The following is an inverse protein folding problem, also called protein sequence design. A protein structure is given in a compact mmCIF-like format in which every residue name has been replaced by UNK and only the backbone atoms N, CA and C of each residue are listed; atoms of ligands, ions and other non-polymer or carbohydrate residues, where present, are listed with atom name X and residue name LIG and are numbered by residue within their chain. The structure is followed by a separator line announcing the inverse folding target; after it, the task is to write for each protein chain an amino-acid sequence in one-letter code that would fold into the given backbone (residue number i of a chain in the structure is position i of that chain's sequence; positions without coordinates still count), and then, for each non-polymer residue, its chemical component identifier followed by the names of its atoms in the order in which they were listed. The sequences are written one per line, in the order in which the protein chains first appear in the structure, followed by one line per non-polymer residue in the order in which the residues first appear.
data_IF_875247260901
#
_entry.id   IF_875247260901
#
_cell.length_a   1.000
_cell.length_b   1.000
_cell.length_c   1.000
_cell.angle_alpha   90.00
_cell.angle_beta   90.00
_cell.angle_gamma   90.00
#
_symmetry.space_group_name_H-M   'P 1'
#
loop_
_entity.id
_entity.type
_entity.pdbx_description
1 polymer ?
#
# COMPACT_ATOMS: atom_id res chain seq x y z
N UNK A 1 23.23 -63.34 -61.45
CA UNK A 1 23.17 -61.85 -61.98
C UNK A 1 22.19 -60.59 -61.24
N UNK A 2 22.47 -59.81 -61.41
CA UNK A 2 21.84 -58.64 -60.53
C UNK A 2 22.10 -58.57 -59.38
N UNK A 3 22.79 -58.02 -58.56
CA UNK A 3 22.86 -56.70 -57.07
C UNK A 3 21.47 -56.36 -57.16
N UNK A 4 20.92 -56.04 -55.85
CA UNK A 4 19.91 -55.19 -55.16
C UNK A 4 20.56 -54.98 -53.84
N UNK A 5 20.83 -53.30 -54.14
CA UNK A 5 21.56 -52.68 -53.37
C UNK A 5 20.51 -52.24 -52.25
N UNK A 6 20.26 -52.19 -50.43
CA UNK A 6 19.09 -51.96 -49.94
C UNK A 6 19.89 -50.87 -49.45
N UNK A 7 19.32 -50.14 -49.75
CA UNK A 7 19.13 -48.42 -48.71
C UNK A 7 18.66 -48.63 -47.40
N UNK A 8 19.32 -48.46 -46.69
CA UNK A 8 18.87 -47.92 -44.96
C UNK A 8 18.82 -46.01 -44.96
N UNK A 9 17.77 -46.19 -44.86
CA UNK A 9 16.93 -44.56 -44.47
C UNK A 9 16.69 -44.52 -42.81
N UNK A 10 17.93 -43.93 -42.31
CA UNK A 10 17.90 -43.58 -41.03
C UNK A 10 16.67 -42.67 -40.55
N UNK A 11 16.00 -42.55 -40.03
CA UNK A 11 15.10 -41.77 -39.27
C UNK A 11 15.58 -41.33 -38.24
N UNK A 12 15.96 -40.00 -37.93
CA UNK A 12 16.39 -39.26 -36.96
C UNK A 12 15.23 -38.52 -35.94
N UNK A 13 14.32 -39.45 -34.93
CA UNK A 13 13.34 -38.64 -34.52
C UNK A 13 14.20 -37.80 -33.62
N UNK A 14 13.50 -36.58 -33.64
CA UNK A 14 13.96 -35.59 -32.87
C UNK A 14 12.91 -35.39 -31.98
N UNK A 15 12.89 -35.71 -30.93
CA UNK A 15 12.57 -35.65 -29.75
C UNK A 15 12.60 -34.24 -29.14
N UNK A 16 11.69 -33.02 -29.57
CA UNK A 16 11.53 -31.98 -29.13
C UNK A 16 11.06 -31.81 -27.47
N UNK A 17 11.71 -32.10 -26.71
CA UNK A 17 11.14 -32.25 -24.88
C UNK A 17 11.33 -30.35 -24.70
N UNK A 18 10.16 -29.87 -25.04
CA UNK A 18 9.69 -28.79 -24.70
C UNK A 18 10.06 -28.76 -22.70
N UNK A 19 11.30 -28.33 -22.32
CA UNK A 19 11.48 -28.19 -20.98
C UNK A 19 10.68 -26.62 -21.18
N UNK A 20 9.42 -26.72 -20.76
CA UNK A 20 8.83 -25.53 -19.85
C UNK A 20 9.78 -25.31 -19.00
N UNK A 21 10.50 -24.73 -18.77
CA UNK A 21 11.46 -23.87 -17.75
C UNK A 21 10.59 -23.23 -17.18
N UNK A 22 10.40 -23.04 -16.11
CA UNK A 22 9.60 -21.75 -15.21
C UNK A 22 11.55 -21.23 -15.11
N UNK A 23 11.28 -20.08 -15.39
CA UNK A 23 12.59 -19.24 -15.58
C UNK A 23 12.60 -18.57 -13.84
N UNK A 24 13.40 -19.38 -13.13
CA UNK A 24 13.71 -18.60 -12.00
C UNK A 24 15.07 -17.89 -12.16
N UNK A 25 15.00 -16.52 -12.32
CA UNK A 25 15.67 -15.58 -11.91
C UNK A 25 16.40 -15.96 -10.95
N UNK A 26 17.77 -16.52 -11.02
CA UNK A 26 18.58 -16.22 -10.16
C UNK A 26 19.16 -14.80 -9.64
N UNK A 27 19.80 -14.44 -8.19
CA UNK A 27 20.13 -13.12 -7.60
C UNK A 27 21.53 -12.84 -8.47
N UNK A 28 21.25 -11.78 -8.75
CA UNK A 28 21.90 -10.96 -9.45
C UNK A 28 22.97 -10.14 -8.84
N UNK A 29 24.35 -10.11 -9.02
CA UNK A 29 25.47 -9.53 -8.34
C UNK A 29 25.91 -7.87 -8.79
N UNK A 30 25.76 -7.49 -7.78
CA UNK A 30 25.92 -5.58 -8.35
C UNK A 30 24.69 -4.76 -7.68
N UNK A 31 23.55 -6.01 -7.42
CA UNK A 31 22.04 -5.30 -7.28
C UNK A 31 21.69 -5.62 -6.32
N UNK A 32 20.44 -4.93 -5.81
CA UNK A 32 19.53 -5.10 -4.87
C UNK A 32 18.70 -6.16 -5.55
N UNK A 33 18.17 -7.67 -5.02
CA UNK A 33 17.24 -8.83 -5.58
C UNK A 33 16.50 -8.40 -4.53
N UNK A 34 14.85 -8.07 -5.82
CA UNK A 34 13.95 -7.79 -5.06
C UNK A 34 12.63 -9.79 -5.51
N UNK A 35 12.71 -9.80 -4.08
CA UNK A 35 11.82 -10.88 -4.29
C UNK A 35 10.38 -10.30 -3.47
N UNK A 36 9.02 -10.99 -4.71
CA UNK A 36 7.99 -10.37 -4.37
C UNK A 36 6.81 -11.33 -3.39
N UNK A 37 6.19 -10.94 -2.64
CA UNK A 37 5.44 -11.56 -1.38
C UNK A 37 3.89 -11.24 -1.80
N UNK A 38 2.84 -11.41 -1.86
CA UNK A 38 1.55 -11.59 -1.89
C UNK A 38 0.77 -10.42 -1.12
N UNK A 39 1.67 -10.55 0.24
CA UNK A 39 1.15 -8.78 1.12
C UNK A 39 2.54 -9.15 2.40
N UNK A 40 2.14 -7.83 3.09
CA UNK A 40 3.00 -7.81 4.36
C UNK A 40 3.39 -9.20 5.06
N UNK A 41 2.12 -9.91 5.56
CA UNK A 41 1.76 -11.13 6.69
C UNK A 41 2.88 -11.79 5.80
N UNK A 42 2.91 -12.78 4.84
CA UNK A 42 3.80 -13.29 3.97
C UNK A 42 5.35 -13.35 4.04
N UNK A 43 5.61 -11.76 4.32
CA UNK A 43 6.96 -11.46 4.35
C UNK A 43 7.87 -11.17 6.02
N UNK A 44 6.70 -11.21 6.77
CA UNK A 44 6.46 -11.30 8.15
C UNK A 44 6.49 -13.16 8.78
N UNK A 45 5.95 -13.81 8.01
CA UNK A 45 6.20 -15.16 7.92
C UNK A 45 7.26 -15.57 7.59
N UNK A 46 7.87 -15.39 6.65
CA UNK A 46 8.91 -15.76 5.31
C UNK A 46 10.42 -14.78 7.01
N UNK A 47 10.29 -14.24 7.48
CA UNK A 47 11.20 -13.66 8.19
C UNK A 47 11.05 -14.69 9.42
N UNK A 48 9.96 -14.38 10.35
CA UNK A 48 9.94 -15.21 11.44
C UNK A 48 10.20 -16.83 10.96
N UNK A 49 10.11 -17.71 10.20
CA UNK A 49 10.41 -18.93 9.46
C UNK A 49 11.91 -18.89 8.99
N UNK A 50 12.96 -18.15 9.09
CA UNK A 50 14.50 -17.71 8.74
C UNK A 50 14.60 -17.63 7.18
N UNK A 51 13.54 -17.91 5.97
CA UNK A 51 13.59 -17.78 5.04
C UNK A 51 13.90 -16.59 3.95
N UNK A 52 13.57 -15.62 4.88
CA UNK A 52 14.40 -13.57 4.54
C UNK A 52 15.07 -13.39 5.51
N UNK A 53 15.77 -12.56 5.83
CA UNK A 53 16.83 -12.18 6.00
C UNK A 53 16.73 -10.42 6.33
N UNK A 54 16.17 -9.98 5.38
CA UNK A 54 15.42 -8.61 5.06
C UNK A 54 14.37 -8.70 4.72
N UNK A 55 13.62 -7.47 4.84
CA UNK A 55 12.09 -7.55 3.91
C UNK A 55 11.24 -6.32 4.53
N UNK A 56 10.60 -5.91 3.73
CA UNK A 56 9.86 -4.55 3.80
C UNK A 56 8.43 -5.02 4.48
N UNK A 57 8.48 -4.47 5.77
CA UNK A 57 6.97 -4.57 6.41
C UNK A 57 6.32 -3.37 7.03
N UNK A 58 4.89 -3.02 7.02
CA UNK A 58 4.15 -2.04 7.57
C UNK A 58 4.04 -1.90 8.96
N UNK A 59 3.90 -0.78 9.75
CA UNK A 59 3.12 -0.78 10.82
C UNK A 59 1.61 -1.31 10.66
N UNK A 60 1.37 -1.70 11.68
CA UNK A 60 1.67 -2.39 12.98
C UNK A 60 2.58 -3.56 12.60
N UNK A 61 2.42 -4.36 11.79
CA UNK A 61 3.15 -5.46 11.48
C UNK A 61 4.79 -5.45 11.82
N UNK A 62 5.51 -4.31 11.68
CA UNK A 62 6.61 -4.32 11.91
C UNK A 62 7.24 -4.53 13.65
N UNK A 63 6.62 -3.32 14.21
CA UNK A 63 6.43 -3.30 15.78
C UNK A 63 6.00 -5.09 16.35
N UNK A 64 5.24 -5.60 15.93
CA UNK A 64 5.07 -6.86 16.06
C UNK A 64 5.82 -7.71 15.96
N UNK A 65 6.30 -8.06 14.80
CA UNK A 65 7.37 -8.88 14.17
C UNK A 65 8.71 -8.41 14.91
N UNK A 66 9.14 -7.19 15.56
CA UNK A 66 10.43 -7.33 16.31
C UNK A 66 10.04 -7.38 17.75
N UNK A 67 9.01 -7.32 18.16
CA UNK A 67 8.64 -8.08 19.62
C UNK A 67 8.87 -9.37 19.63
N UNK A 68 8.11 -10.17 18.34
CA UNK A 68 7.81 -11.40 18.90
C UNK A 68 9.30 -12.23 17.72
N UNK A 69 10.07 -11.63 17.18
CA UNK A 69 11.08 -12.46 16.83
C UNK A 69 12.22 -12.21 18.32
N UNK A 70 12.51 -11.09 18.69
CA UNK A 70 12.87 -10.86 20.45
C UNK A 70 12.44 -12.06 20.94
N UNK A 71 11.17 -12.48 21.37
CA UNK A 71 10.76 -13.20 22.42
C UNK A 71 10.94 -14.56 22.37
N UNK A 72 10.96 -14.83 20.38
CA UNK A 72 11.41 -16.36 20.19
C UNK A 72 12.46 -16.82 19.46
N UNK A 73 12.97 -15.89 19.33
CA UNK A 73 14.44 -16.31 18.50
C UNK A 73 15.74 -15.14 19.75
N UNK A 74 15.70 -14.84 20.53
CA UNK A 74 16.11 -14.14 21.58
C UNK A 74 17.62 -13.36 20.76
N UNK A 75 16.81 -12.68 19.57
CA UNK A 75 17.68 -11.44 18.58
C UNK A 75 16.62 -10.17 18.45
N UNK A 76 17.15 -9.62 18.63
CA UNK A 76 16.76 -8.24 18.02
C UNK A 76 16.69 -7.75 16.18
N UNK A 77 15.73 -7.61 15.58
CA UNK A 77 15.44 -6.76 14.37
C UNK A 77 16.09 -5.96 14.38
N UNK A 78 16.69 -5.04 13.77
CA UNK A 78 16.91 -3.96 13.22
C UNK A 78 16.14 -2.98 12.07
N UNK A 79 15.91 -1.84 12.25
CA UNK A 79 14.83 -1.03 11.51
C UNK A 79 15.42 -0.14 11.16
N UNK A 80 15.02 -0.24 9.51
CA UNK A 80 15.27 1.12 8.61
C UNK A 80 14.12 2.07 8.35
N UNK A 81 14.28 2.77 8.64
CA UNK A 81 12.62 4.24 8.38
C UNK A 81 12.47 4.05 6.78
N UNK A 82 11.65 4.07 6.16
CA UNK A 82 11.52 3.82 4.49
C UNK A 82 11.28 5.42 4.15
N UNK A 83 10.09 5.74 5.27
CA UNK A 83 10.37 7.89 5.00
C UNK A 83 11.10 7.84 5.03
N UNK A 84 11.79 7.96 5.83
CA UNK A 84 13.44 8.74 6.41
C UNK A 84 14.27 9.07 5.20
N UNK A 85 14.10 7.51 4.41
CA UNK A 85 15.20 7.08 3.41
C UNK A 85 14.30 8.13 2.52
N UNK A 86 13.13 7.84 1.81
CA UNK A 86 12.77 8.74 1.08
C UNK A 86 12.98 10.13 1.06
N UNK A 87 12.70 10.83 2.17
CA UNK A 87 12.90 11.83 2.38
C UNK A 87 12.98 12.44 4.02
N UNK A 88 14.29 12.69 4.36
CA UNK A 88 14.55 12.78 5.13
C UNK A 88 14.40 13.85 5.95
N UNK A 89 13.61 15.13 5.65
CA UNK A 89 13.30 16.46 6.07
C UNK A 89 11.75 16.19 6.58
N UNK A 90 11.24 15.52 5.81
CA UNK A 90 9.87 15.94 5.89
C UNK A 90 9.29 14.29 7.07
N UNK A 91 10.24 13.26 6.44
CA UNK A 91 10.03 11.75 6.74
C UNK A 91 8.75 11.12 6.58
N UNK A 92 8.49 11.61 5.35
CA UNK A 92 7.01 10.85 4.98
C UNK A 92 7.10 10.95 3.46
N UNK A 93 6.11 10.43 2.79
CA UNK A 93 5.37 10.30 1.60
C UNK A 93 4.29 9.92 1.47
N UNK A 94 3.40 10.62 0.38
CA UNK A 94 1.78 10.15 0.17
C UNK A 94 1.50 9.08 -0.18
N UNK A 95 1.21 8.31 0.90
CA UNK A 95 0.73 6.68 0.38
C UNK A 95 -0.42 6.29 0.39
N UNK A 96 -1.69 7.02 1.38
CA UNK A 96 -3.18 6.33 1.08
C UNK A 96 -4.26 8.08 1.29
N UNK A 97 -4.75 8.03 0.18
CA UNK A 97 -5.72 9.67 -0.28
C UNK A 97 -6.77 9.34 0.04
N UNK A 98 -7.72 10.03 0.65
CA UNK A 98 -9.15 9.93 0.62
C UNK A 98 -9.69 10.60 -0.73
N UNK A 99 -10.52 9.92 -1.28
CA UNK A 99 -10.94 10.31 -2.57
C UNK A 99 -12.86 10.24 -2.03
N UNK A 100 -13.12 11.75 -2.32
CA UNK A 100 -14.87 11.73 -2.65
C UNK A 100 -15.82 11.88 -3.76
N UNK A 101 -16.66 11.38 -4.19
CA UNK A 101 -17.49 11.84 -5.21
C UNK A 101 -17.76 13.47 -5.04
N UNK A 102 -17.64 13.72 -6.32
CA UNK A 102 -18.00 15.20 -6.34
C UNK A 102 -19.39 15.60 -5.88
N UNK A 103 -20.36 15.01 -6.15
CA UNK A 103 -21.86 14.98 -6.08
C UNK A 103 -22.03 14.90 -4.71
N UNK A 104 -21.57 13.84 -3.81
CA UNK A 104 -21.37 14.22 -2.44
C UNK A 104 -20.85 15.67 -1.75
N UNK A 105 -19.68 15.69 -2.31
CA UNK A 105 -19.29 17.10 -1.51
C UNK A 105 -19.85 18.64 -1.99
N UNK A 106 -20.68 18.79 -3.40
CA UNK A 106 -21.60 19.59 -3.70
C UNK A 106 -23.15 19.26 -2.65
N UNK A 107 -23.24 17.69 -2.34
CA UNK A 107 -24.74 17.81 -1.65
C UNK A 107 -23.89 18.51 -0.08
N UNK A 108 -22.59 18.59 0.28
CA UNK A 108 -22.55 18.66 1.70
C UNK A 108 -21.40 19.72 1.68
N UNK A 109 -21.24 20.76 1.62
CA UNK A 109 -20.22 21.86 1.75
C UNK A 109 -19.33 21.88 2.14
N UNK A 110 -20.17 21.43 3.93
CA UNK A 110 -19.33 21.89 5.31
C UNK A 110 -18.24 19.78 5.55
N UNK A 111 -18.39 18.85 4.61
CA UNK A 111 -18.31 17.56 4.94
C UNK A 111 -16.91 17.47 4.82
N UNK A 112 -15.96 18.18 4.04
CA UNK A 112 -14.50 17.80 4.16
C UNK A 112 -13.96 18.63 5.69
N UNK A 113 -14.43 19.81 6.27
CA UNK A 113 -13.86 20.45 7.21
C UNK A 113 -14.10 19.59 8.68
N UNK A 114 -15.27 18.62 8.47
CA UNK A 114 -16.15 17.80 9.57
C UNK A 114 -15.10 16.42 9.47
N UNK A 115 -15.06 15.85 8.38
CA UNK A 115 -13.95 14.82 8.12
C UNK A 115 -12.82 15.59 9.04
N UNK A 116 -11.83 16.72 8.06
CA UNK A 116 -10.68 16.90 9.09
C UNK A 116 -10.29 16.70 10.52
N UNK A 117 -12.00 17.22 10.78
CA UNK A 117 -11.71 17.51 12.50
C UNK A 117 -12.22 16.19 13.20
N UNK A 118 -12.92 14.96 12.62
CA UNK A 118 -13.42 13.61 12.94
C UNK A 118 -12.12 12.65 12.37
N UNK A 119 -11.29 12.96 11.60
CA UNK A 119 -10.47 12.18 11.46
C UNK A 119 -9.09 12.32 12.24
N UNK A 120 -8.75 13.71 12.77
CA UNK A 120 -7.56 13.84 14.06
C UNK A 120 -8.11 13.42 15.18
N UNK A 121 -9.45 13.26 15.41
CA UNK A 121 -10.57 13.00 16.68
C UNK A 121 -9.78 11.51 16.59
N UNK A 122 -9.66 10.74 15.67
CA UNK A 122 -10.41 9.05 15.36
C UNK A 122 -8.87 8.83 15.85
N UNK A 123 -7.46 9.27 15.18
CA UNK A 123 -6.06 8.60 15.80
C UNK A 123 -6.24 8.94 16.95
N UNK A 124 -6.24 10.03 17.77
CA UNK A 124 -6.28 10.31 18.89
C UNK A 124 -6.74 9.54 20.21
N UNK A 125 -8.03 8.99 19.43
CA UNK A 125 -9.07 8.21 20.14
C UNK A 125 -8.70 6.71 19.96
N UNK A 126 -7.98 5.94 19.03
CA UNK A 126 -7.58 5.23 18.57
C UNK A 126 -6.57 4.47 19.89
N UNK A 127 -5.50 5.46 20.00
CA UNK A 127 -4.15 5.54 20.70
C UNK A 127 -4.82 5.24 22.32
N UNK A 128 -6.17 5.38 22.96
CA UNK A 128 -6.78 5.15 24.35
C UNK A 128 -7.75 3.76 24.26
N UNK A 129 -8.21 3.87 23.01
CA UNK A 129 -9.21 2.67 22.86
C UNK A 129 -8.98 1.39 22.08
N UNK A 130 -7.69 1.12 21.88
CA UNK A 130 -7.07 0.27 20.66
C UNK A 130 -7.79 -1.19 20.81
N UNK A 131 -8.53 -1.26 21.87
CA UNK A 131 -9.46 -3.14 21.64
C UNK A 131 -10.64 -2.75 21.12
N UNK A 132 -11.25 -1.86 21.22
CA UNK A 132 -12.68 -0.74 20.76
C UNK A 132 -12.15 -0.92 19.38
N UNK A 133 -11.15 0.08 19.21
CA UNK A 133 -10.96 0.36 17.54
C UNK A 133 -10.43 -0.87 16.34
N UNK A 134 -9.56 -1.59 17.19
CA UNK A 134 -9.64 -3.11 16.35
C UNK A 134 -10.90 -3.88 15.81
N UNK A 135 -12.01 -3.49 17.39
CA UNK A 135 -13.18 -4.94 17.43
C UNK A 135 -13.80 -3.97 16.00
N UNK A 136 -14.31 -2.13 16.11
CA UNK A 136 -15.23 -1.76 15.21
C UNK A 136 -14.13 -1.95 13.51
N UNK A 137 -12.81 -2.34 13.40
CA UNK A 137 -12.82 -2.18 12.45
C UNK A 137 -12.84 -3.66 11.90
N UNK A 138 -12.60 -4.83 12.45
CA UNK A 138 -13.09 -6.08 12.48
C UNK A 138 -14.79 -7.19 11.99
N UNK A 139 -15.17 -6.06 12.71
CA UNK A 139 -16.88 -6.03 13.17
C UNK A 139 -17.34 -5.37 11.58
N UNK A 140 -16.20 -4.83 10.74
CA UNK A 140 -16.84 -4.11 9.38
C UNK A 140 -16.01 -4.51 8.39
N UNK A 141 -15.23 -5.68 8.42
CA UNK A 141 -14.76 -6.46 7.36
C UNK A 141 -13.10 -6.79 7.83
N UNK A 142 -12.34 -6.14 8.71
CA UNK A 142 -10.87 -5.98 9.27
C UNK A 142 -10.33 -7.89 9.35
N UNK A 143 -9.08 -7.68 8.81
CA UNK A 143 -8.50 -9.02 9.63
C UNK A 143 -7.23 -8.88 9.66
N UNK A 144 -6.58 -8.13 9.69
CA UNK A 144 -4.82 -7.98 9.95
C UNK A 144 -4.60 -7.33 11.17
N UNK A 145 -5.93 -6.52 11.85
CA UNK A 145 -5.27 -5.85 13.45
C UNK A 145 -5.34 -6.94 14.22
N UNK A 146 -4.37 -6.99 15.49
CA UNK A 146 -4.92 -7.42 16.64
C UNK A 146 -4.50 -6.31 17.58
N UNK A 147 -5.73 -6.50 18.59
CA UNK A 147 -5.91 -5.28 19.69
C UNK A 147 -4.11 -5.33 20.83
N UNK A 148 -3.95 -6.84 20.99
CA UNK A 148 -2.56 -7.17 21.91
C UNK A 148 -1.38 -6.79 21.13
N UNK A 149 -1.11 -6.73 20.03
CA UNK A 149 -0.24 -6.53 18.84
C UNK A 149 0.02 -4.72 19.08
N UNK A 150 -0.97 -4.05 19.10
CA UNK A 150 -0.92 -2.69 18.87
C UNK A 150 -0.82 -1.88 19.62
N UNK A 151 0.73 -1.49 19.97
CA UNK A 151 1.28 -0.81 20.95
C UNK A 151 1.25 0.88 19.99
N UNK A 152 1.38 1.75 21.21
CA UNK A 152 1.38 3.22 21.01
C UNK A 152 2.72 3.78 19.67
N UNK A 153 3.48 3.30 19.80
CA UNK A 153 4.41 3.12 19.27
C UNK A 153 4.41 2.77 17.33
N UNK A 154 4.05 1.50 17.88
CA UNK A 154 2.94 1.12 16.30
C UNK A 154 2.12 1.83 15.60
N UNK A 155 0.91 2.86 16.44
CA UNK A 155 0.04 3.47 15.81
C UNK A 155 0.88 4.48 15.82
N UNK A 156 1.88 5.09 16.24
CA UNK A 156 2.80 6.88 16.09
C UNK A 156 3.49 6.14 14.72
N UNK A 157 4.04 4.80 14.46
CA UNK A 157 4.62 4.43 12.89
C UNK A 157 3.72 4.05 12.22
N UNK A 158 2.47 3.56 12.23
CA UNK A 158 1.45 4.25 11.12
C UNK A 158 1.53 5.57 10.36
N UNK A 159 1.88 6.31 10.97
CA UNK A 159 1.72 7.98 10.48
C UNK A 159 0.61 8.66 9.98
N UNK A 160 -0.53 8.57 10.43
CA UNK A 160 -1.48 8.46 9.76
C UNK A 160 -2.38 10.14 10.97
N UNK A 161 -2.21 11.40 9.68
CA UNK A 161 -2.72 12.57 10.00
C UNK A 161 -3.69 12.95 8.57
N UNK A 162 -4.35 13.51 8.89
CA UNK A 162 -4.78 14.32 7.83
C UNK A 162 -4.13 15.77 7.22
N UNK A 163 -3.83 15.68 5.92
CA UNK A 163 -2.63 17.03 5.11
C UNK A 163 -3.94 17.04 4.14
N UNK A 164 -4.93 17.78 4.05
CA UNK A 164 -5.13 18.79 3.36
C UNK A 164 -5.05 18.63 1.62
N UNK A 165 -5.94 18.68 0.86
CA UNK A 165 -5.38 18.48 -0.60
C UNK A 165 -4.72 19.46 -1.31
N UNK A 166 -4.97 20.88 -1.15
CA UNK A 166 -4.25 21.75 -1.49
C UNK A 166 -2.52 21.86 -0.90
N UNK A 167 -2.62 21.69 0.66
CA UNK A 167 -1.14 21.32 0.65
C UNK A 167 -0.34 20.23 0.24
N UNK A 168 -0.89 19.35 0.13
CA UNK A 168 -0.14 18.00 -0.11
C UNK A 168 0.09 17.70 -2.04
N UNK A 169 -0.65 18.87 -2.57
CA UNK A 169 -0.82 18.64 -4.06
C UNK A 169 0.43 18.63 -4.42
N UNK A 170 1.76 19.86 -4.12
CA UNK A 170 2.96 19.08 -4.80
C UNK A 170 3.46 17.70 -4.60
N UNK A 171 3.52 17.37 -3.22
CA UNK A 171 3.94 16.47 -2.54
C UNK A 171 4.10 14.97 -3.21
N UNK A 172 2.10 14.91 -3.80
CA UNK A 172 1.10 13.81 -4.42
C UNK A 172 1.71 14.03 -6.05
N UNK A 173 1.52 15.21 -6.61
CA UNK A 173 1.95 14.91 -7.80
C UNK A 173 3.52 14.52 -8.01
N UNK A 174 4.05 15.17 -7.36
CA UNK A 174 5.81 15.07 -7.85
C UNK A 174 6.17 12.70 -7.40
N UNK A 175 5.38 12.69 -6.82
CA UNK A 175 5.15 11.08 -5.75
C UNK A 175 4.59 10.30 -7.31
N UNK A 176 3.51 10.90 -7.56
CA UNK A 176 3.15 9.93 -8.78
C UNK A 176 3.78 10.33 -10.20
N UNK A 177 4.61 11.25 -10.43
CA UNK A 177 4.91 11.20 -11.47
C UNK A 177 6.34 10.80 -11.63
N UNK A 178 6.93 10.54 -10.92
CA UNK A 178 7.99 9.62 -10.36
C UNK A 178 7.35 8.06 -10.12
N UNK A 179 6.35 7.85 -10.23
CA UNK A 179 5.70 6.44 -10.73
C UNK A 179 5.57 5.91 -11.75
N UNK A 180 4.64 7.00 -12.60
CA UNK A 180 4.74 7.13 -13.94
C UNK A 180 5.88 6.72 -14.89
N UNK A 181 7.11 7.69 -14.70
CA UNK A 181 8.62 7.80 -14.96
C UNK A 181 9.00 6.19 -14.88
N UNK A 182 9.14 5.26 -14.04
CA UNK A 182 9.29 4.02 -13.56
C UNK A 182 8.58 3.00 -14.43
N UNK A 183 6.76 3.39 -13.89
CA UNK A 183 6.10 2.28 -14.77
C UNK A 183 5.11 3.00 -15.20
N UNK A 184 4.56 3.66 -16.23
CA UNK A 184 3.30 4.38 -16.99
C UNK A 184 2.25 3.91 -16.46
N UNK A 185 2.19 2.44 -16.11
CA UNK A 185 0.87 1.74 -16.28
C UNK A 185 0.20 1.11 -14.90
N UNK A 186 1.29 1.84 -13.89
CA UNK A 186 0.68 1.66 -12.53
C UNK A 186 0.31 3.17 -11.47
N UNK A 187 0.46 4.36 -12.69
CA UNK A 187 -0.31 5.10 -12.02
C UNK A 187 -0.71 5.93 -13.63
N UNK A 188 -1.07 7.34 -13.02
CA UNK A 188 -1.89 8.39 -14.07
C UNK A 188 -1.27 9.95 -13.73
N UNK A 189 -0.65 10.47 -14.70
CA UNK A 189 -0.57 11.88 -14.45
C UNK A 189 -1.95 12.78 -14.03
N UNK A 190 -1.89 13.05 -13.13
CA UNK A 190 -3.06 13.75 -12.48
C UNK A 190 -3.08 15.46 -12.99
N UNK A 191 -4.02 16.23 -13.03
CA UNK A 191 -3.89 17.98 -13.28
C UNK A 191 -4.58 18.47 -12.21
N UNK A 192 -4.52 19.51 -12.17
CA UNK A 192 -4.93 20.70 -10.41
C UNK A 192 -6.68 20.03 -10.10
N UNK A 193 -7.94 19.54 -10.79
CA UNK A 193 -8.96 19.16 -10.67
C UNK A 193 -9.02 17.84 -10.02
N UNK A 194 -7.66 17.06 -9.47
CA UNK A 194 -7.68 15.74 -8.85
C UNK A 194 -7.55 16.22 -7.46
N UNK A 195 -7.38 17.36 -7.13
CA UNK A 195 -7.27 18.26 -5.75
C UNK A 195 -8.50 19.05 -5.69
N UNK A 196 -8.99 18.37 -4.80
CA UNK A 196 -10.19 19.36 -3.62
C UNK A 196 -10.06 20.74 -3.84
N UNK A 197 -10.32 21.61 -3.97
CA UNK A 197 -10.79 22.93 -3.86
C UNK A 197 -12.35 23.57 -3.42
N UNK A 198 -13.22 23.66 -4.30
CA UNK A 198 -14.90 23.64 -4.12
C UNK A 198 -15.69 22.79 -5.36
N UNK A 199 -16.56 22.24 -4.29
CA UNK A 199 -17.75 21.73 -5.32
C UNK A 199 -19.13 22.34 -5.62
N UNK A 200 -19.50 22.81 -6.41
CA UNK A 200 -20.49 23.48 -6.29
C UNK A 200 -21.72 22.38 -6.96
N UNK A 201 -22.92 22.28 -6.75
CA UNK A 201 -24.31 21.29 -7.04
C UNK A 201 -23.34 19.61 -7.03
N UNK A 202 -24.48 19.18 -5.97
CA UNK A 202 -24.60 17.84 -5.69
C UNK A 202 -26.10 17.24 -5.49
N UNK A 203 -25.36 15.92 -5.52
CA UNK A 203 -27.67 15.28 -4.89
C UNK A 203 -26.52 14.42 -3.74
N UNK A 204 -27.50 14.63 -2.95
CA UNK A 204 -27.30 13.50 -1.83
C UNK A 204 -28.60 12.65 -2.22
N UNK A 205 -27.87 11.64 -1.32
CA UNK A 205 -28.28 10.16 -1.27
C UNK A 205 -28.90 9.80 0.26
N UNK A 206 -29.85 8.71 -0.10
CA UNK A 206 -30.48 8.45 1.64
C UNK A 206 -29.38 7.57 2.50
N UNK A 207 -28.25 6.78 1.76
CA UNK A 207 -27.16 6.44 2.26
C UNK A 207 -26.06 6.59 1.35
N UNK A 208 -24.82 6.42 2.19
CA UNK A 208 -23.68 6.50 1.39
C UNK A 208 -22.78 5.10 2.05
N UNK A 209 -21.84 5.10 1.29
CA UNK A 209 -20.42 4.22 1.42
C UNK A 209 -18.73 4.53 1.49
N UNK A 210 -18.99 4.30 2.90
CA UNK A 210 -16.74 4.39 3.04
C UNK A 210 -16.75 3.41 3.32
N UNK A 211 -15.60 3.63 2.12
CA UNK A 211 -14.34 1.80 2.07
C UNK A 211 -13.14 2.51 2.33
N UNK A 212 -12.50 2.08 3.06
CA UNK A 212 -10.95 1.90 3.76
C UNK A 212 -10.12 0.82 3.49
N UNK A 213 -8.92 0.42 2.81
CA UNK A 213 -7.78 -0.56 3.29
C UNK A 213 -7.86 -0.92 4.76
N UNK A 214 -8.27 -2.53 4.57
CA UNK A 214 -7.55 -2.43 6.13
C UNK A 214 -5.69 -2.63 6.84
N UNK A 215 -5.37 -2.29 8.05
CA UNK A 215 -4.41 -1.31 8.33
C UNK A 215 -4.30 -0.57 8.97
N UNK A 216 -3.56 0.07 8.46
CA UNK A 216 -3.19 1.72 9.04
C UNK A 216 -4.55 2.88 8.18
N UNK A 217 -4.89 2.59 6.72
CA UNK A 217 -6.14 3.50 6.46
C UNK A 217 -7.31 3.38 7.40
N UNK A 218 -7.32 2.10 7.90
CA UNK A 218 -8.87 1.77 8.51
C UNK A 218 -8.72 2.34 10.18
N UNK A 219 -7.38 2.36 10.86
CA UNK A 219 -7.07 2.74 12.11
C UNK A 219 -7.66 4.15 11.78
N UNK A 220 -6.86 5.10 10.74
CA UNK A 220 -7.42 6.39 10.53
C UNK A 220 -9.07 6.83 11.39
N UNK A 221 -9.98 6.00 10.27
CA UNK A 221 -11.16 5.91 10.99
C UNK A 221 -12.14 5.62 11.60
N UNK A 222 -11.42 4.40 12.42
CA UNK A 222 -11.79 3.63 13.33
C UNK A 222 -12.89 3.90 14.41
N UNK A 223 -12.85 5.79 14.73
CA UNK A 223 -13.41 6.15 15.62
C UNK A 223 -15.15 6.04 14.20
N UNK A 224 -14.94 6.81 13.71
CA UNK A 224 -16.59 7.36 12.37
C UNK A 224 -16.98 5.72 12.90
N UNK A 225 -15.90 4.43 12.20
CA UNK A 225 -16.80 3.27 12.15
C UNK A 225 -17.30 2.66 13.37
N UNK A 226 -17.14 3.00 14.80
CA UNK A 226 -17.35 2.78 16.36
C UNK A 226 -18.48 3.77 16.12
N UNK A 227 -18.79 4.69 16.05
CA UNK A 227 -19.46 5.70 16.36
C UNK A 227 -21.25 5.83 14.89
N UNK A 228 -20.46 4.56 13.80
CA UNK A 228 -21.60 4.92 12.62
C UNK A 228 -21.62 6.24 12.13
N UNK A 229 -20.22 7.13 11.84
CA UNK A 229 -20.99 8.34 12.03
C UNK A 229 -21.83 8.89 10.95
N UNK A 230 -22.60 9.84 11.24
CA UNK A 230 -23.05 10.67 9.58
C UNK A 230 -22.76 11.45 9.01
N UNK A 231 -21.40 11.31 9.65
CA UNK A 231 -20.32 13.06 8.82
C UNK A 231 -20.96 14.29 8.95
N UNK A 232 -22.23 14.72 10.01
CA UNK A 232 -22.99 16.02 9.53
C UNK A 232 -23.92 15.99 8.44
N UNK A 233 -23.81 14.63 7.51
CA UNK A 233 -24.69 14.43 6.19
C UNK A 233 -26.43 14.67 7.01
N UNK A 234 -27.18 14.20 8.10
CA UNK A 234 -27.98 13.43 8.49
C UNK A 234 -28.44 12.42 7.13
N UNK A 235 -27.59 11.48 7.14
CA UNK A 235 -27.71 10.12 6.28
C UNK A 235 -26.68 9.62 6.86
N UNK A 236 -27.49 8.02 6.38
CA UNK A 236 -26.48 6.99 7.12
C UNK A 236 -25.59 6.56 6.12
N UNK A 237 -24.13 6.27 6.69
CA UNK A 237 -22.89 5.89 6.38
C UNK A 237 -23.14 4.40 6.23
N UNK A 238 -22.43 3.58 5.33
CA UNK A 238 -22.01 2.04 5.07
C UNK A 238 -20.33 2.26 5.20
N UNK A 239 -19.80 1.62 6.60
CA UNK A 239 -18.26 1.84 6.56
C UNK A 239 -18.26 0.40 6.33
N UNK A 240 -17.18 0.47 5.31
CA UNK A 240 -16.45 -0.95 5.09
C UNK A 240 -14.74 -0.95 5.06
N UNK A 241 -14.20 -2.22 5.93
CA UNK A 241 -12.68 -2.09 5.71
C UNK A 241 -12.57 -3.59 5.09
N UNK A 242 -11.65 -3.35 3.72
CA UNK A 242 -11.53 -3.96 2.56
C UNK A 242 -10.39 -4.57 2.65
N UNK A 243 -9.85 -5.64 1.51
CA UNK A 243 -8.70 -5.88 1.30
C UNK A 243 -7.85 -5.32 0.38
N UNK A 244 -6.85 -4.93 0.79
CA UNK A 244 -5.94 -3.67 -0.59
C UNK A 244 -6.25 -3.92 -2.12
N UNK A 245 -6.31 -5.47 -2.45
CA UNK A 245 -6.87 -6.01 -3.48
C UNK A 245 -8.16 -5.56 -4.11
N UNK A 246 -8.71 -5.18 -3.09
CA UNK A 246 -10.19 -4.62 -3.56
C UNK A 246 -10.48 -3.43 -3.96
N UNK A 247 -9.75 -2.18 -3.53
CA UNK A 247 -9.82 -1.12 -3.70
C UNK A 247 -9.86 -0.97 -5.39
N UNK A 248 -9.11 -1.26 -6.27
CA UNK A 248 -9.03 -1.35 -8.27
C UNK A 248 -10.32 -1.58 -8.19
N UNK A 249 -11.07 -2.92 -7.67
CA UNK A 249 -12.59 -3.28 -8.43
C UNK A 249 -13.33 -2.17 -8.02
N UNK A 250 -13.82 -1.76 -6.95
CA UNK A 250 -14.67 -0.98 -5.74
C UNK A 250 -14.64 0.45 -6.76
N UNK A 251 -13.08 1.38 -7.01
CA UNK A 251 -13.33 2.28 -7.49
C UNK A 251 -13.38 2.11 -9.07
N UNK A 252 -13.31 1.22 -9.52
CA UNK A 252 -13.72 1.16 -10.93
C UNK A 252 -14.96 0.71 -11.41
N UNK A 253 -16.00 0.91 -10.81
CA UNK A 253 -17.06 0.67 -10.72
C UNK A 253 -17.86 1.71 -9.71
N UNK A 254 -17.13 2.54 -9.22
CA UNK A 254 -17.78 4.19 -8.63
C UNK A 254 -18.73 3.31 -7.49
N UNK A 255 -18.69 2.16 -6.68
CA UNK A 255 -19.76 1.85 -6.15
C UNK A 255 -19.32 2.70 -4.84
N UNK A 256 -18.22 3.13 -4.45
CA UNK A 256 -18.09 4.15 -3.42
C UNK A 256 -18.02 5.09 -3.44
N UNK A 257 -18.83 6.02 -2.21
CA UNK A 257 -19.01 7.61 -2.48
C UNK A 257 -17.58 8.23 -1.51
N UNK A 258 -17.29 7.53 -0.89
CA UNK A 258 -16.13 7.74 -0.10
C UNK A 258 -14.60 6.48 -0.33
N UNK A 259 -13.91 6.67 -0.75
CA UNK A 259 -12.91 5.36 -0.39
C UNK A 259 -11.17 6.34 -0.46
N UNK A 260 -10.71 5.78 0.60
CA UNK A 260 -9.24 5.55 0.87
C UNK A 260 -8.65 4.91 -0.06
N UNK A 261 -8.02 5.39 -0.75
CA UNK A 261 -6.92 4.64 -1.85
C UNK A 261 -5.79 4.97 -1.70
N UNK A 262 -4.66 3.91 -2.10
CA UNK A 262 -3.60 3.81 -2.21
C UNK A 262 -3.22 5.35 -3.59
N UNK A 263 -2.26 6.56 -3.14
CA UNK A 263 -2.57 7.42 -3.79
C UNK A 263 -1.69 6.88 -5.55
N UNK A 264 -0.80 5.72 -6.16
CA UNK A 264 -1.45 5.39 -7.32
C UNK A 264 -2.06 5.14 -7.88
N UNK A 265 -3.04 4.30 -7.06
CA UNK A 265 -4.51 3.78 -7.54
C UNK A 265 -5.54 4.76 -7.87
N UNK A 266 -5.41 5.81 -6.62
CA UNK A 266 -6.75 7.48 -6.61
C UNK A 266 -5.94 7.78 -7.95
N UNK A 267 -4.69 7.87 -8.59
CA UNK A 267 -4.69 8.66 -9.85
C UNK A 267 -5.01 8.14 -11.00
N UNK A 268 -4.84 6.65 -11.07
CA UNK A 268 -5.97 5.78 -11.98
C UNK A 268 -7.33 5.78 -12.08
N UNK A 269 -8.08 6.07 -10.47
CA UNK A 269 -9.33 6.16 -10.45
C UNK A 269 -10.23 7.25 -11.03
N UNK A 270 -9.11 8.47 -10.56
CA UNK A 270 -9.78 9.68 -11.22
C UNK A 270 -9.27 10.03 -12.82
N UNK A 271 -8.71 9.38 -13.71
CA UNK A 271 -8.69 9.60 -14.94
C UNK A 271 -9.70 8.33 -15.82
N UNK A 272 -10.06 7.16 -14.88
CA UNK A 272 -11.00 6.25 -15.45
C UNK A 272 -12.35 6.11 -15.52
N UNK A 273 -12.81 7.04 -14.17
CA UNK A 273 -14.55 7.88 -14.16
C UNK A 273 -14.55 8.79 -14.14
N UNK A 274 -13.84 9.36 -15.47
CA UNK A 274 -14.62 10.59 -15.78
C UNK A 274 -14.33 11.84 -14.83
N UNK A 275 -13.62 11.87 -14.08
CA UNK A 275 -13.32 13.01 -12.93
C UNK A 275 -13.75 13.17 -11.94
N UNK A 276 -15.44 11.97 -11.53
CA UNK A 276 -16.20 11.89 -10.91
C UNK A 276 -15.96 11.97 -8.90
N UNK A 277 -14.65 11.71 -8.93
CA UNK A 277 -14.00 11.68 -7.86
C UNK A 277 -12.59 12.59 -7.90
N UNK A 278 -12.84 13.43 -6.43
CA UNK A 278 -11.47 14.14 -5.81
C UNK A 278 -10.76 13.78 -4.97
N UNK A 279 -9.68 13.83 -5.00
CA UNK A 279 -8.92 13.49 -3.69
C UNK A 279 -9.15 14.76 -2.56
N UNK A 280 -9.57 14.60 -0.94
CA UNK A 280 -9.55 15.63 -0.40
C UNK A 280 -8.81 16.23 0.64
N UNK A 281 -7.91 14.64 0.82
CA UNK A 281 -6.60 14.45 1.98
C UNK A 281 -5.95 13.17 1.59
N UNK A 282 -4.26 13.98 1.52
CA UNK A 282 -3.76 12.40 2.33
C UNK A 282 -3.75 11.80 3.79
N UNK A 283 -4.06 11.16 4.14
CA UNK A 283 -4.62 10.33 5.26
C UNK A 283 -3.07 9.13 5.98
N UNK A 284 -2.53 8.64 5.14
CA UNK A 284 -1.20 8.01 5.79
C UNK A 284 -0.16 8.28 5.31
N UNK A 285 0.96 8.46 5.97
CA UNK A 285 2.13 9.53 5.44
C UNK A 285 3.43 8.30 5.13
N UNK A 286 3.07 6.94 4.66
CA UNK A 286 4.34 5.79 5.05
C UNK A 286 4.14 5.71 6.19
N UNK A 287 4.39 4.27 6.22
CA UNK A 287 4.29 3.23 7.25
C UNK A 287 4.89 1.93 7.21
N UNK A 288 6.09 1.99 6.16
CA UNK A 288 6.78 0.61 5.50
C UNK A 288 8.34 0.78 6.48
N UNK A 289 8.65 0.21 6.72
CA UNK A 289 10.25 -0.22 7.21
C UNK A 289 10.89 -1.74 6.98
N UNK A 290 12.38 -1.56 6.42
CA UNK A 290 12.75 -2.40 6.21
C UNK A 290 13.51 -2.82 7.70
N UNK A 291 13.15 -3.83 7.73
CA UNK A 291 13.42 -5.25 8.77
C UNK A 291 14.75 -6.31 8.70
N UNK A 292 15.75 -6.64 9.25
CA UNK A 292 16.81 -7.12 8.92
C UNK A 292 16.88 -7.83 10.38
N UNK A 293 17.80 -8.69 9.97
CA UNK A 293 18.31 -9.82 10.82
C UNK A 293 19.74 -9.31 11.60
N UNK A 294 20.39 -8.57 10.75
CA UNK A 294 21.90 -8.16 11.32
C UNK A 294 21.43 -6.36 10.80
N UNK A 295 22.57 -5.83 11.35
CA UNK A 295 22.75 -4.44 11.33
C UNK A 295 22.85 -3.99 10.35
N UNK A 296 22.20 -3.17 9.15
CA UNK A 296 22.65 -2.83 7.60
C UNK A 296 22.03 -1.48 7.88
N UNK A 297 22.82 -0.52 6.78
CA UNK A 297 22.31 0.68 6.11
C UNK A 297 21.67 0.51 4.60
N UNK A 298 20.88 1.39 3.71
CA UNK A 298 20.58 1.15 3.02
C UNK A 298 21.59 0.82 1.54
N UNK A 299 22.65 1.33 1.56
CA UNK A 299 24.23 1.01 1.07
C UNK A 299 24.36 -0.90 1.00
N UNK A 300 24.11 -1.13 2.28
CA UNK A 300 24.43 -2.60 2.52
C UNK A 300 23.18 -3.75 1.92
N UNK A 301 22.08 -3.17 1.41
CA UNK A 301 21.75 -3.47 0.85
C UNK A 301 21.92 -4.10 -1.08
N UNK A 302 23.30 -3.92 -1.15
CA UNK A 302 24.04 -4.51 -2.41
C UNK A 302 24.17 -5.68 -2.39
N UNK A 303 23.57 -6.55 -2.91
CA UNK A 303 24.07 -8.03 -3.23
C UNK A 303 23.23 -8.76 -1.96
N UNK A 304 22.10 -8.18 -1.75
CA UNK A 304 21.43 -8.78 -0.84
C UNK A 304 20.00 -8.92 -1.60
N UNK A 305 19.12 -9.94 -0.85
CA UNK A 305 17.93 -10.25 -0.86
C UNK A 305 17.08 -9.70 -0.33
N UNK A 306 15.85 -8.92 -0.49
CA UNK A 306 14.82 -8.21 -0.30
C UNK A 306 13.50 -8.74 -0.30
N UNK A 307 13.00 -8.96 1.10
CA UNK A 307 11.69 -9.44 0.16
C UNK A 307 10.40 -8.26 0.94
N UNK A 308 9.56 -7.83 -0.11
CA UNK A 308 8.91 -6.69 -0.75
C UNK A 308 7.63 -7.44 -0.82
N UNK A 309 6.19 -6.72 -0.27
CA UNK A 309 4.67 -7.38 -0.47
C UNK A 309 4.45 -6.44 -1.51
N UNK A 310 3.74 -7.01 -2.25
CA UNK A 310 2.28 -6.38 -3.09
C UNK A 310 3.37 -5.75 -4.09
N UNK A 311 3.82 -6.36 -5.19
CA UNK A 311 4.56 -6.40 -6.73
C UNK A 311 3.55 -4.67 -6.73
N UNK A 312 4.16 -3.43 -7.34
CA UNK A 312 3.26 -2.90 -7.76
C UNK A 312 2.39 -2.05 -7.05
N UNK A 313 2.59 -1.85 -5.78
CA UNK A 313 2.15 -1.10 -4.70
C UNK A 313 2.91 0.04 -4.13
N UNK A 314 2.12 0.92 -3.75
CA UNK A 314 2.85 2.12 -2.84
C UNK A 314 4.45 1.99 -2.41
N UNK A 315 4.49 1.13 -1.88
CA UNK A 315 5.67 0.65 -0.54
C UNK A 315 6.80 0.06 -1.40
N UNK A 316 6.37 -0.94 -2.83
CA UNK A 316 7.46 -1.24 -4.08
C UNK A 316 7.65 0.53 -4.52
N UNK A 317 7.09 1.13 -4.86
CA UNK A 317 7.33 2.35 -6.08
C UNK A 317 8.23 2.99 -4.88
N UNK A 318 8.13 3.10 -3.65
CA UNK A 318 9.29 4.43 -2.93
C UNK A 318 10.28 3.30 -2.64
N UNK A 319 10.26 2.08 -2.27
CA UNK A 319 11.38 1.16 -1.85
C UNK A 319 12.47 1.25 -3.41
N UNK A 320 12.33 1.27 -4.03
CA UNK A 320 12.38 1.56 -5.90
C UNK A 320 13.16 3.05 -5.81
N UNK A 321 12.17 4.02 -5.32
CA UNK A 321 12.82 5.64 -5.51
C UNK A 321 13.75 5.51 -4.17
N UNK A 322 14.01 5.42 -3.46
CA UNK A 322 15.18 5.21 -2.21
C UNK A 322 15.88 4.15 -2.82
N UNK A 323 16.41 3.17 -3.38
CA UNK A 323 17.35 2.68 -4.52
C UNK A 323 17.86 3.32 -5.06
N UNK A 324 17.35 3.94 -6.07
CA UNK A 324 18.19 5.20 -7.27
C UNK A 324 18.40 6.03 -6.71
N UNK A 325 17.97 6.79 -5.45
CA UNK A 325 18.49 7.73 -4.80
C UNK A 325 19.93 8.01 -4.37
N UNK A 326 19.79 6.31 -3.57
CA UNK A 326 21.35 5.53 -3.29
C UNK A 326 21.79 5.01 -4.23
N UNK A 327 21.41 5.40 -5.90
CA UNK A 327 22.31 4.92 -6.74
C UNK A 327 23.02 3.31 -7.14
N UNK A 328 21.63 2.79 -6.43
CA UNK A 328 21.32 1.06 -5.88
C UNK A 328 20.73 0.71 -7.51
N UNK A 329 20.69 -0.16 -8.36
CA UNK A 329 20.31 -1.11 -8.93
C UNK A 329 19.46 -1.95 -8.36
N UNK A 330 18.67 -2.41 -9.16
CA UNK A 330 17.50 -4.09 -8.64
C UNK A 330 17.38 -4.56 -9.67
N UNK A 331 17.48 -5.93 -9.10
CA UNK A 331 16.39 -7.00 -10.11
C UNK A 331 15.50 -7.71 -9.25
N UNK A 332 14.37 -8.12 -10.09
CA UNK A 332 13.90 -9.24 -9.53
C UNK A 332 14.16 -10.88 -9.17
N UNK A 333 13.76 -11.13 -8.26
CA UNK A 333 13.62 -12.91 -8.11
C UNK A 333 12.58 -13.61 -7.75
N UNK A 334 12.76 -14.66 -8.30
CA UNK A 334 11.45 -15.29 -7.58
C UNK A 334 11.26 -16.77 -6.41
#
# INVERSE_FOLDING_TARGET
MKKIATLFLSAMLCLFAVFGGACSTEPETGKVNIKYYADGSKVVQSIMGGNETIGLVPEPAASTLQANYLKNKGQTLYRLDLQELYDNETKAYPQAVLMIKKSVLGAHPNLVSILEAKIGQSVSWVKQNVATAVDAINNNGGTTLNANALSQSAIDGCKIYWEDAQTAKTSVKNYIDKIVEIDSTKASAVSDDFFYTSVENGSAKETYTFMAPDGAPALGIAKLINDQDSLGTDKRINYSVIQSTQVMPIVSTGTADFVVAPVNLASKLYKANGNDYVMVAVLTHGNFYILSTTEISVKDLKDKQVAVPNQGAVPDWTFKMVLQKNNLTYSTVE
#
